data_IF_698070522182
#
_entry.id   IF_698070522182
#
_cell.length_a   1.000
_cell.length_b   1.000
_cell.length_c   1.000
_cell.angle_alpha   90.00
_cell.angle_beta   90.00
_cell.angle_gamma   90.00
#
_symmetry.space_group_name_H-M   'P 1'
#
loop_
_entity.id
_entity.type
_entity.pdbx_description
1 polymer ?
#
# COMPACT_ATOMS: atom_id res chain seq x y z
N UNK A 1 -22.04 -1.90 8.46
CA UNK A 1 -22.43 -1.07 7.54
C UNK A 1 -20.71 -1.22 7.44
N UNK A 2 -19.54 -2.28 6.23
CA UNK A 2 -17.84 -1.66 6.32
C UNK A 2 -18.30 -0.45 5.77
N UNK A 3 -17.10 0.31 6.43
CA UNK A 3 -17.29 1.57 6.10
C UNK A 3 -16.00 1.56 4.47
N UNK A 4 -16.55 2.07 3.29
CA UNK A 4 -15.62 1.63 2.13
C UNK A 4 -14.81 2.83 2.41
N UNK A 5 -13.50 2.56 2.25
CA UNK A 5 -12.47 3.92 2.42
C UNK A 5 -11.42 3.61 1.21
N UNK A 6 -11.39 4.75 0.62
CA UNK A 6 -10.35 5.38 -0.62
C UNK A 6 -9.63 6.05 0.24
N UNK A 7 -8.38 4.86 -0.17
CA UNK A 7 -7.03 5.60 0.05
C UNK A 7 -6.08 6.27 -1.23
N UNK A 8 -5.50 7.32 -1.38
CA UNK A 8 -4.47 7.55 -2.31
C UNK A 8 -3.10 6.87 -2.27
N UNK A 9 -2.80 6.36 -3.12
CA UNK A 9 -1.50 5.37 -2.96
C UNK A 9 -0.57 6.13 -4.44
N UNK A 10 0.95 6.26 -3.75
CA UNK A 10 2.03 6.61 -4.31
C UNK A 10 2.78 5.29 -4.85
N UNK A 11 3.50 5.33 -5.72
CA UNK A 11 4.10 4.29 -6.06
C UNK A 11 5.65 4.56 -6.63
N UNK A 12 6.23 4.56 -6.51
CA UNK A 12 7.51 4.41 -6.46
C UNK A 12 8.35 3.21 -6.99
N UNK A 13 8.90 3.11 -8.97
CA UNK A 13 9.40 2.14 -9.40
C UNK A 13 11.37 2.26 -8.77
N UNK A 14 11.71 1.20 -8.12
CA UNK A 14 12.30 0.99 -8.02
C UNK A 14 13.74 0.92 -8.70
N UNK A 15 15.32 1.04 -8.17
CA UNK A 15 16.34 1.40 -9.43
C UNK A 15 16.78 -0.46 -9.43
N UNK A 16 16.52 -1.46 -8.55
CA UNK A 16 16.84 -2.80 -8.59
C UNK A 16 15.53 -3.92 -9.34
N UNK A 17 14.35 -2.87 -9.53
CA UNK A 17 13.43 -3.40 -9.74
C UNK A 17 12.39 -3.50 -9.12
N UNK A 18 11.15 -3.51 -9.10
CA UNK A 18 9.91 -3.48 -8.57
C UNK A 18 9.73 -2.29 -7.99
N UNK A 19 8.58 -2.02 -7.06
CA UNK A 19 8.32 -0.64 -6.87
C UNK A 19 7.43 -1.16 -5.34
N UNK A 20 7.45 0.42 -4.78
CA UNK A 20 7.24 0.84 -3.42
C UNK A 20 6.12 1.44 -3.96
N UNK A 21 5.08 1.36 -3.08
CA UNK A 21 3.89 1.63 -2.53
C UNK A 21 3.95 2.60 -1.01
N UNK A 22 3.16 3.47 -0.87
CA UNK A 22 3.20 4.62 0.29
C UNK A 22 2.19 5.32 0.24
N UNK A 23 1.45 5.31 1.43
CA UNK A 23 0.01 5.72 1.43
C UNK A 23 -0.27 7.13 2.06
N UNK A 24 -0.08 8.20 1.42
CA UNK A 24 0.21 9.41 2.18
C UNK A 24 -0.72 9.83 3.65
N UNK A 25 -2.09 9.11 3.13
CA UNK A 25 -2.59 9.66 4.73
C UNK A 25 -2.52 8.70 5.37
N UNK A 26 -2.00 7.69 5.42
CA UNK A 26 -1.34 6.62 6.67
C UNK A 26 0.28 6.33 6.33
N UNK A 27 1.20 7.18 6.94
CA UNK A 27 2.72 7.58 6.64
C UNK A 27 3.11 6.25 7.00
N UNK A 28 2.54 5.64 8.13
CA UNK A 28 3.31 4.13 8.40
C UNK A 28 2.97 2.78 8.02
N UNK A 29 2.54 3.18 7.14
CA UNK A 29 2.45 2.07 6.23
C UNK A 29 3.04 2.64 4.60
N UNK A 30 3.84 1.17 4.23
CA UNK A 30 4.66 1.62 3.35
C UNK A 30 4.95 -0.29 3.14
N UNK A 31 4.91 -0.55 1.73
CA UNK A 31 4.78 -1.80 1.56
C UNK A 31 5.77 -1.87 -0.08
N UNK A 32 6.49 -2.83 0.00
CA UNK A 32 7.26 -3.43 -1.53
C UNK A 32 7.09 -4.20 -2.29
N UNK A 33 6.94 -4.69 -3.67
CA UNK A 33 6.64 -5.77 -4.22
C UNK A 33 7.71 -6.02 -6.05
N UNK A 34 7.50 -6.54 -6.03
CA UNK A 34 8.15 -7.26 -7.56
C UNK A 34 7.55 -6.70 -8.94
N UNK A 35 5.85 -6.52 -8.50
CA UNK A 35 5.03 -6.07 -9.37
C UNK A 35 4.04 -5.10 -9.02
N UNK A 36 3.42 -4.16 -9.57
CA UNK A 36 2.89 -3.07 -9.23
C UNK A 36 1.78 -3.80 -8.51
N UNK A 37 0.88 -4.51 -8.83
CA UNK A 37 0.04 -5.39 -8.06
C UNK A 37 -0.07 -6.15 -6.96
N UNK A 38 1.67 -6.84 -6.90
CA UNK A 38 1.83 -7.11 -5.86
C UNK A 38 1.92 -6.30 -4.70
N UNK A 39 2.61 -5.00 -4.87
CA UNK A 39 2.77 -3.96 -3.94
C UNK A 39 1.70 -3.95 -3.86
N UNK A 40 0.58 -2.97 -4.44
CA UNK A 40 -0.52 -2.55 -4.47
C UNK A 40 -1.45 -3.62 -3.15
N UNK A 41 -1.56 -5.05 -3.69
CA UNK A 41 -2.08 -5.83 -2.73
C UNK A 41 -1.47 -6.16 -1.34
N UNK A 42 -0.34 -5.91 -1.16
CA UNK A 42 0.24 -5.92 0.15
C UNK A 42 0.01 -4.76 1.22
N UNK A 43 -0.03 -3.64 0.41
CA UNK A 43 -0.60 -2.30 0.74
C UNK A 43 -2.26 -2.27 1.25
N UNK A 44 -2.90 -2.84 0.33
CA UNK A 44 -4.19 -2.61 1.14
C UNK A 44 -4.46 -4.20 2.34
N UNK A 45 -3.47 -4.64 2.22
CA UNK A 45 -3.59 -5.67 3.43
C UNK A 45 -3.00 -5.10 4.57
N UNK A 46 -1.94 -4.09 4.45
CA UNK A 46 -1.36 -3.82 5.56
C UNK A 46 -2.64 -2.58 6.22
N UNK A 47 -3.25 -1.94 5.15
CA UNK A 47 -4.23 -1.22 5.41
C UNK A 47 -5.16 -1.47 5.98
N UNK A 48 -6.01 -2.54 5.98
CA UNK A 48 -6.92 -3.27 6.26
C UNK A 48 -6.38 -4.33 8.09
N UNK A 49 -5.41 -4.47 8.17
CA UNK A 49 -4.45 -4.83 9.46
C UNK A 49 -4.42 -3.46 10.72
N UNK A 50 -4.37 -2.25 9.48
CA UNK A 50 -4.12 -1.07 10.61
C UNK A 50 -5.46 -0.13 11.36
N UNK A 51 -6.63 -0.36 10.27
CA UNK A 51 -8.00 -0.41 10.52
C UNK A 51 -8.76 -1.36 11.45
N UNK A 52 -8.17 -2.62 11.79
CA UNK A 52 -8.85 -3.68 12.47
C UNK A 52 -7.93 -3.11 14.23
N UNK A 53 -7.50 -2.60 14.28
CA UNK A 53 -6.90 -1.73 15.90
C UNK A 53 -7.96 -0.62 16.13
#
# INVERSE_FOLDING_TARGET
>A
MESQREYEVRREPQPEGGFTVFVPELPDIITEGDTRNEALAMAKDAIDGYLET
#
